data_IF_859226075574
#
_entry.id   IF_859226075574
#
_cell.length_a   1.000
_cell.length_b   1.000
_cell.length_c   1.000
_cell.angle_alpha   90.00
_cell.angle_beta   90.00
_cell.angle_gamma   90.00
#
_symmetry.space_group_name_H-M   'P 1'
#
loop_
_entity.id
_entity.type
_entity.pdbx_description
1 polymer ?
#
# COMPACT_ATOMS: atom_id res chain seq x y z
N UNK A 1 18.56 -3.16 -2.44
CA UNK A 1 17.28 -2.73 -1.31
C UNK A 1 16.95 -3.94 -1.55
N UNK A 2 16.00 -4.63 -0.50
CA UNK A 2 15.40 -5.93 -0.95
C UNK A 2 13.71 -5.65 -1.06
N UNK A 3 13.22 -6.50 -1.85
CA UNK A 3 11.53 -6.14 -2.15
C UNK A 3 10.61 -6.00 -1.20
N UNK A 4 11.08 -6.82 0.19
CA UNK A 4 10.11 -6.18 1.02
C UNK A 4 10.27 -4.63 2.33
N UNK A 5 11.57 -4.12 1.65
CA UNK A 5 11.85 -2.78 1.91
C UNK A 5 11.15 -1.66 0.95
N UNK A 6 11.21 -2.24 -0.05
CA UNK A 6 10.90 -1.08 -0.93
C UNK A 6 9.08 -1.68 -1.05
N UNK A 7 8.63 -2.70 -0.57
CA UNK A 7 7.23 -2.59 -0.21
C UNK A 7 6.55 -2.38 0.92
N UNK A 8 7.79 -2.30 2.11
CA UNK A 8 7.42 -1.49 3.31
C UNK A 8 6.98 -0.29 3.26
N UNK A 9 8.21 0.82 2.62
CA UNK A 9 8.34 1.96 2.00
C UNK A 9 6.67 2.13 1.09
N UNK A 10 6.47 1.49 0.15
CA UNK A 10 4.96 1.79 -0.68
C UNK A 10 3.78 1.34 0.43
N UNK A 11 3.61 0.95 1.13
CA UNK A 11 2.79 0.72 2.43
C UNK A 11 2.56 2.18 3.04
N UNK A 12 3.69 2.07 3.42
CA UNK A 12 3.43 3.82 4.66
C UNK A 12 3.28 5.15 3.69
N UNK A 13 3.69 5.04 2.64
CA UNK A 13 3.35 5.92 1.49
C UNK A 13 1.82 6.44 1.17
N UNK A 14 1.18 4.95 0.81
CA UNK A 14 -0.14 4.63 0.56
C UNK A 14 -0.98 4.89 2.02
N UNK A 15 -0.71 4.35 3.21
CA UNK A 15 -1.55 4.95 4.45
C UNK A 15 -1.57 6.34 4.37
N UNK A 16 -0.06 6.96 3.97
CA UNK A 16 -0.08 8.60 4.65
C UNK A 16 -0.65 9.04 3.16
N UNK A 17 -0.85 8.83 2.18
CA UNK A 17 -1.99 9.48 0.98
C UNK A 17 -3.03 9.34 1.53
N UNK A 18 -3.58 8.08 2.01
CA UNK A 18 -4.74 7.65 2.53
C UNK A 18 -5.72 8.84 3.54
N UNK A 19 -4.82 9.06 4.60
CA UNK A 19 -4.63 9.71 5.54
C UNK A 19 -4.79 11.29 5.52
N UNK A 20 -3.82 11.37 5.01
CA UNK A 20 -4.22 12.91 3.30
C UNK A 20 -5.46 13.59 3.35
N UNK A 21 -5.87 12.26 2.19
CA UNK A 21 -7.19 12.73 1.56
C UNK A 21 -8.46 12.54 2.98
N UNK A 22 -8.32 12.16 3.60
CA UNK A 22 -9.42 12.20 4.62
C UNK A 22 -9.02 13.00 5.57
N UNK A 23 -8.24 13.93 5.94
CA UNK A 23 -8.12 15.22 6.37
C UNK A 23 -8.66 16.16 5.47
N UNK A 24 -8.08 15.68 4.23
CA UNK A 24 -8.68 17.25 2.93
C UNK A 24 -10.21 16.93 2.89
N UNK A 25 -10.76 16.07 2.66
CA UNK A 25 -12.38 15.57 3.07
C UNK A 25 -13.00 16.76 4.42
N UNK A 26 -12.26 16.00 5.78
CA UNK A 26 -12.85 16.64 6.74
C UNK A 26 -12.52 17.82 6.90
N UNK A 27 -12.14 18.35 6.25
CA UNK A 27 -11.65 20.26 6.38
C UNK A 27 -13.07 20.83 4.88
N UNK A 28 -13.38 19.89 3.89
CA UNK A 28 -13.99 20.59 3.25
C UNK A 28 -14.83 19.49 2.39
N UNK A 29 -16.38 18.82 2.79
CA UNK A 29 -16.54 17.36 2.48
C UNK A 29 -16.80 17.20 1.30
N UNK A 30 -17.50 18.49 0.59
CA UNK A 30 -18.08 18.48 -0.86
C UNK A 30 -17.60 19.23 -2.07
N UNK A 31 -16.13 19.81 -1.82
CA UNK A 31 -15.12 20.18 -2.58
C UNK A 31 -14.18 18.48 -2.91
N UNK A 32 -13.96 18.82 -4.27
CA UNK A 32 -13.28 18.00 -5.24
C UNK A 32 -13.43 16.70 -4.54
N UNK A 33 -14.79 15.70 -4.56
CA UNK A 33 -15.06 14.89 -3.78
C UNK A 33 -15.14 13.66 -4.96
N UNK A 34 -14.86 14.03 -6.56
CA UNK A 34 -14.71 12.78 -7.43
C UNK A 34 -12.84 12.50 -7.42
N UNK A 35 -12.14 13.97 -7.06
CA UNK A 35 -10.72 13.72 -6.88
C UNK A 35 -10.44 12.89 -5.70
N UNK A 36 -10.87 13.37 -4.57
CA UNK A 36 -10.18 12.68 -3.31
C UNK A 36 -11.21 10.97 -3.08
N UNK A 37 -11.75 10.62 -4.29
CA UNK A 37 -12.94 9.31 -4.14
C UNK A 37 -11.81 8.80 -5.01
N UNK A 38 -10.84 8.82 -6.06
CA UNK A 38 -9.69 8.76 -6.46
C UNK A 38 -8.33 8.51 -5.72
N UNK A 39 -8.05 9.73 -5.20
CA UNK A 39 -7.02 9.60 -4.19
C UNK A 39 -7.02 8.18 -3.67
N UNK A 40 -8.49 8.22 -2.81
CA UNK A 40 -8.81 7.13 -1.96
C UNK A 40 -8.58 5.50 -2.59
N UNK A 41 -8.90 5.40 -4.02
CA UNK A 41 -8.70 4.02 -4.61
C UNK A 41 -7.52 4.13 -4.97
N UNK A 42 -6.56 4.74 -5.25
CA UNK A 42 -4.93 4.95 -5.74
C UNK A 42 -4.31 4.14 -4.21
N UNK A 43 -4.52 5.16 -3.26
CA UNK A 43 -4.11 4.23 -1.71
C UNK A 43 -4.21 2.69 -1.54
N UNK A 44 -5.33 2.82 -1.64
CA UNK A 44 -5.88 1.17 -1.56
C UNK A 44 -5.19 0.08 -2.81
N UNK A 45 -5.16 0.56 -3.87
CA UNK A 45 -4.83 0.02 -5.12
C UNK A 45 -3.19 -0.55 -4.34
N UNK A 46 -2.37 0.67 -4.03
CA UNK A 46 -0.88 0.39 -3.73
C UNK A 46 -0.49 -0.37 -2.28
N UNK A 47 -1.81 -0.16 -1.93
CA UNK A 47 -1.70 -1.07 -0.28
C UNK A 47 -1.31 -2.24 -0.32
N UNK A 48 -2.51 -2.67 -1.29
CA UNK A 48 -2.90 -4.20 -1.92
C UNK A 48 -2.06 -4.83 -2.80
N UNK A 49 -1.07 -4.07 -3.58
CA UNK A 49 -0.37 -4.29 -4.27
C UNK A 49 1.24 -4.49 -3.55
N UNK A 50 1.26 -3.80 -2.36
CA UNK A 50 2.75 -3.82 -1.83
C UNK A 50 2.47 -5.02 -0.62
N UNK A 51 1.68 -5.10 -0.10
CA UNK A 51 1.57 -6.70 0.53
C UNK A 51 0.80 -7.81 -0.24
N UNK A 52 1.13 -7.14 -1.46
CA UNK A 52 0.91 -9.08 -2.44
C UNK A 52 2.53 -9.28 -2.59
N UNK A 53 3.08 -8.20 -2.64
CA UNK A 53 4.70 -8.53 -3.26
C UNK A 53 5.39 -9.03 -1.17
N UNK A 54 5.08 -8.34 -0.32
CA UNK A 54 5.54 -8.78 0.70
C UNK A 54 5.61 -10.31 1.05
N UNK A 55 3.93 -11.05 0.76
CA UNK A 55 3.49 -12.66 0.79
C UNK A 55 4.18 -12.93 -0.30
N UNK A 56 4.50 -12.54 -1.49
CA UNK A 56 5.30 -13.34 -2.63
C UNK A 56 6.78 -13.70 -2.18
N UNK A 57 6.97 -12.93 -1.32
CA UNK A 57 8.50 -12.32 -1.09
C UNK A 57 8.67 -13.88 -0.06
N UNK A 58 7.77 -13.62 1.22
CA UNK A 58 7.92 -14.56 2.24
C UNK A 58 7.42 -15.96 2.02
N UNK A 59 6.63 -16.39 0.86
CA UNK A 59 6.36 -17.27 0.25
C UNK A 59 7.52 -18.09 -0.45
N UNK A 60 8.03 -17.29 -1.32
CA UNK A 60 9.47 -17.61 -1.98
C UNK A 60 10.37 -18.02 -1.07
N UNK A 61 10.46 -17.38 0.09
CA UNK A 61 11.29 -17.31 1.31
C UNK A 61 11.42 -18.87 1.90
N UNK A 62 9.91 -19.16 2.10
CA UNK A 62 9.59 -20.79 2.80
C UNK A 62 10.30 -21.56 1.79
N UNK A 63 9.91 -21.83 0.61
CA UNK A 63 10.04 -22.60 0.01
C UNK A 63 11.31 -22.93 -0.82
N UNK A 64 12.12 -21.53 -0.44
CA UNK A 64 13.55 -22.08 -0.68
C UNK A 64 14.46 -22.33 1.12
N UNK A 65 13.86 -22.62 1.99
CA UNK A 65 13.65 -23.04 2.84
C UNK A 65 13.51 -24.44 2.97
N UNK A 66 12.62 -24.82 2.09
CA UNK A 66 11.97 -25.90 2.32
C UNK A 66 12.77 -27.13 1.20
N UNK A 67 13.26 -26.25 0.20
CA UNK A 67 14.32 -27.03 -0.45
C UNK A 67 15.88 -27.30 -0.02
N UNK A 68 16.00 -27.04 1.15
CA UNK A 68 17.28 -26.74 1.88
C UNK A 68 17.11 -27.96 3.23
N UNK A 69 15.78 -28.38 3.66
CA UNK A 69 15.76 -29.66 4.60
C UNK A 69 15.59 -30.68 4.29
#
# INVERSE_FOLDING_TARGET
MSAMSIAAVGIADATARFDASARRTANAPLNNLAEEAVERIKAEVALKANVSVLRSASETTGTLLDLLA
#
